data_IF_089815425728
#
_entry.id   IF_089815425728
#
_cell.length_a   1.000
_cell.length_b   1.000
_cell.length_c   1.000
_cell.angle_alpha   90.00
_cell.angle_beta   90.00
_cell.angle_gamma   90.00
#
_symmetry.space_group_name_H-M   'P 1'
#
loop_
_entity.id
_entity.type
_entity.pdbx_description
1 polymer ?
#
# COMPACT_ATOMS: atom_id res chain seq x y z
N UNK A 1 26.83 18.88 -9.18
CA UNK A 1 27.40 17.97 -8.39
C UNK A 1 26.47 16.83 -9.38
N UNK A 2 26.40 15.74 -9.78
CA UNK A 2 25.76 14.54 -10.25
C UNK A 2 25.48 13.98 -9.07
N UNK A 3 24.28 14.32 -8.58
CA UNK A 3 23.65 13.04 -7.48
C UNK A 3 23.45 12.01 -8.09
N UNK A 4 24.48 10.92 -8.05
CA UNK A 4 24.27 9.52 -8.12
C UNK A 4 23.15 9.08 -7.22
N UNK A 5 21.77 9.20 -7.46
CA UNK A 5 20.75 8.16 -6.54
C UNK A 5 21.09 7.09 -6.65
N UNK A 6 21.05 6.16 -5.89
CA UNK A 6 20.83 4.99 -5.75
C UNK A 6 19.52 4.50 -6.85
N UNK A 7 19.64 3.21 -7.48
CA UNK A 7 18.51 2.91 -8.27
C UNK A 7 17.80 2.06 -6.98
N UNK A 8 16.21 2.19 -7.34
CA UNK A 8 15.33 1.31 -6.64
C UNK A 8 15.71 0.07 -6.40
N UNK A 9 15.81 -0.68 -5.13
CA UNK A 9 15.85 -2.08 -4.86
C UNK A 9 14.60 -3.32 -5.53
N UNK A 10 13.61 -2.51 -4.83
CA UNK A 10 12.54 -3.01 -5.22
C UNK A 10 12.49 -4.51 -4.22
N UNK A 11 12.93 -4.84 -3.03
CA UNK A 11 12.75 -5.48 -2.47
C UNK A 11 11.61 -5.90 -1.57
N UNK A 12 10.77 -7.15 -2.03
CA UNK A 12 9.25 -7.54 -2.15
C UNK A 12 9.19 -7.14 -0.63
N UNK A 13 9.85 -7.91 0.71
CA UNK A 13 9.64 -7.68 1.63
C UNK A 13 9.28 -5.85 2.32
N UNK A 14 10.53 -5.14 2.03
CA UNK A 14 10.11 -3.81 1.90
C UNK A 14 9.38 -3.05 1.59
N UNK A 15 9.15 -3.54 0.42
CA UNK A 15 8.17 -3.11 -0.52
C UNK A 15 6.46 -3.29 0.02
N UNK A 16 6.45 -4.53 0.31
CA UNK A 16 5.37 -5.05 1.10
C UNK A 16 4.99 -4.41 2.09
N UNK A 17 6.01 -3.94 3.23
CA UNK A 17 5.92 -3.38 4.41
C UNK A 17 5.61 -1.82 4.11
N UNK A 18 6.22 -1.09 3.29
CA UNK A 18 6.37 0.36 2.54
C UNK A 18 4.66 0.37 1.96
N UNK A 19 4.20 -0.51 1.03
CA UNK A 19 2.89 -0.22 0.81
C UNK A 19 1.88 -0.55 1.92
N UNK A 20 1.66 -1.73 2.87
CA UNK A 20 1.45 -1.59 3.74
C UNK A 20 1.17 -0.31 4.31
N UNK A 21 2.27 0.32 4.78
CA UNK A 21 2.12 1.85 5.62
C UNK A 21 1.43 2.66 5.02
N UNK A 22 1.81 2.88 3.81
CA UNK A 22 1.14 3.72 2.26
C UNK A 22 -0.31 3.67 3.00
N UNK A 23 -0.96 2.18 2.11
CA UNK A 23 -2.15 2.42 2.42
C UNK A 23 -2.78 2.33 3.64
N UNK A 24 -2.30 2.52 4.60
CA UNK A 24 -2.97 2.65 6.29
C UNK A 24 -2.98 3.89 6.26
N UNK A 25 -1.89 5.03 5.73
CA UNK A 25 -1.79 6.09 6.11
C UNK A 25 -3.62 7.12 5.25
N UNK A 26 -3.67 6.41 3.47
CA UNK A 26 -4.59 6.86 3.09
C UNK A 26 -6.20 6.51 3.67
N UNK A 27 -5.99 5.16 4.22
CA UNK A 27 -6.92 4.88 5.23
C UNK A 27 -7.28 5.70 6.25
N UNK A 28 -6.44 6.15 6.73
CA UNK A 28 -6.55 6.81 8.20
C UNK A 28 -6.92 8.29 7.65
N UNK A 29 -6.38 8.70 6.31
CA UNK A 29 -6.55 10.19 6.39
C UNK A 29 -8.11 10.25 5.26
N UNK A 30 -8.67 9.38 4.84
CA UNK A 30 -9.70 9.17 4.24
C UNK A 30 -11.39 9.16 5.54
N UNK A 31 -10.74 8.78 6.94
CA UNK A 31 -11.45 8.84 8.05
C UNK A 31 -11.41 10.55 8.61
N UNK A 32 -10.84 11.23 7.78
CA UNK A 32 -10.43 12.69 8.45
C UNK A 32 -9.88 12.34 9.52
N UNK A 33 -8.87 11.56 9.70
CA UNK A 33 -7.69 11.54 10.95
C UNK A 33 -8.82 11.49 12.32
N UNK A 34 -9.93 11.02 12.51
CA UNK A 34 -10.36 10.87 13.37
C UNK A 34 -10.35 9.83 14.50
N UNK A 35 -8.77 8.90 13.90
CA UNK A 35 -8.17 8.10 14.81
C UNK A 35 -7.53 8.96 16.25
N UNK A 36 -7.73 8.02 17.27
CA UNK A 36 -6.92 8.68 18.16
C UNK A 36 -5.41 8.48 18.54
N UNK A 37 -5.49 7.46 17.60
CA UNK A 37 -4.07 6.64 17.43
C UNK A 37 -3.54 6.39 15.75
N UNK A 38 -2.37 7.50 15.33
CA UNK A 38 -2.02 7.15 13.98
C UNK A 38 -1.26 6.35 13.89
N UNK A 39 -1.83 5.33 13.08
CA UNK A 39 -0.73 3.99 13.10
C UNK A 39 0.16 3.46 12.12
N UNK A 40 -0.05 4.36 10.91
CA UNK A 40 0.99 4.98 9.58
C UNK A 40 1.67 5.73 9.96
N UNK A 41 3.07 5.58 9.68
CA UNK A 41 4.48 6.38 9.69
C UNK A 41 4.30 7.25 8.33
N UNK A 42 4.01 8.74 8.34
CA UNK A 42 4.42 9.61 7.09
C UNK A 42 5.00 9.50 6.58
N UNK A 43 6.27 9.39 7.13
CA UNK A 43 7.55 9.53 6.88
C UNK A 43 8.00 8.54 5.97
N UNK A 44 7.53 7.52 5.85
CA UNK A 44 7.65 6.07 4.86
C UNK A 44 7.08 6.23 3.84
N UNK A 45 6.03 7.18 3.54
CA UNK A 45 5.36 7.50 2.10
C UNK A 45 6.35 8.17 1.33
N UNK A 46 6.97 8.43 1.49
CA UNK A 46 8.41 9.23 -0.06
C UNK A 46 9.29 8.08 -0.24
N UNK A 47 9.93 7.37 1.06
CA UNK A 47 10.28 5.80 0.74
C UNK A 47 9.93 4.68 0.02
N UNK A 48 8.13 4.53 -0.50
CA UNK A 48 7.49 3.79 -0.93
C UNK A 48 7.92 4.25 -2.54
N UNK A 49 7.67 5.49 -2.99
CA UNK A 49 7.86 5.62 -4.20
C UNK A 49 9.49 5.92 -4.45
N UNK A 50 9.68 6.37 -3.68
CA UNK A 50 11.67 5.72 -4.16
C UNK A 50 12.00 4.48 -4.40
N UNK A 51 11.54 3.67 -3.02
CA UNK A 51 12.11 1.87 -3.28
C UNK A 51 11.58 0.98 -4.12
N UNK A 52 10.13 1.01 -4.44
CA UNK A 52 9.09 0.60 -4.80
C UNK A 52 8.66 1.50 -6.28
N UNK A 53 9.19 1.76 -6.82
CA UNK A 53 8.23 2.66 -8.22
C UNK A 53 7.40 1.49 -8.83
N UNK A 54 7.64 0.36 -9.35
CA UNK A 54 6.94 -0.67 -9.89
C UNK A 54 4.98 -0.99 -9.19
N UNK A 55 5.36 -0.63 -7.72
CA UNK A 55 4.00 -1.04 -6.82
C UNK A 55 3.75 0.26 -6.30
N UNK A 56 4.16 1.51 -6.76
CA UNK A 56 3.92 3.15 -6.31
C UNK A 56 3.13 3.24 -7.36
N UNK A 57 3.02 2.78 -9.01
CA UNK A 57 2.82 3.17 -10.03
C UNK A 57 1.06 3.27 -10.28
N UNK A 58 0.27 2.33 -9.38
CA UNK A 58 -0.43 2.01 -9.68
C UNK A 58 -1.47 2.81 -8.68
N UNK A 59 -0.82 3.80 -7.75
CA UNK A 59 -0.94 4.90 -7.19
C UNK A 59 -0.87 6.27 -7.09
N UNK A 60 -0.12 6.63 -8.51
CA UNK A 60 -0.35 7.50 -9.04
C UNK A 60 -1.30 7.97 -9.79
N UNK A 61 -1.94 7.26 -10.79
CA UNK A 61 -3.25 7.68 -11.30
C UNK A 61 -4.40 6.92 -10.61
N UNK A 62 -5.40 8.29 -11.26
CA UNK A 62 -6.18 8.42 -10.15
C UNK A 62 -7.27 7.46 -10.66
N UNK A 63 -7.45 7.17 -12.00
CA UNK A 63 -8.44 5.89 -12.27
C UNK A 63 -7.86 4.49 -11.95
N UNK A 64 -6.53 4.36 -11.54
CA UNK A 64 -6.14 3.18 -10.86
C UNK A 64 -6.20 2.98 -9.67
N UNK A 65 -6.00 4.31 -8.82
CA UNK A 65 -6.21 4.54 -7.15
C UNK A 65 -7.96 3.84 -7.30
N UNK A 66 -9.14 4.42 -8.47
CA UNK A 66 -10.59 3.80 -8.02
C UNK A 66 -10.67 2.22 -7.99
N UNK A 67 -9.50 1.85 -8.96
CA UNK A 67 -9.76 0.27 -8.81
C UNK A 67 -9.84 -0.37 -8.14
N UNK A 68 -8.11 -0.03 -7.25
CA UNK A 68 -7.70 -0.51 -6.21
C UNK A 68 -8.55 -0.53 -4.75
N UNK A 69 -9.22 1.18 -4.82
CA UNK A 69 -10.74 0.95 -3.81
C UNK A 69 -11.80 -0.13 -3.97
N UNK A 70 -12.11 -0.07 -5.35
CA UNK A 70 -13.33 -1.04 -5.38
C UNK A 70 -12.86 -2.62 -5.48
N UNK A 71 -11.61 -3.13 -5.66
CA UNK A 71 -11.32 -4.45 -5.44
C UNK A 71 -11.37 -4.68 -4.04
N UNK A 72 -10.81 -3.47 -2.96
CA UNK A 72 -10.57 -3.49 -1.92
C UNK A 72 -12.06 -3.65 -0.83
N UNK A 73 -12.85 -2.49 -1.62
CA UNK A 73 -14.08 -2.74 -0.97
C UNK A 73 -15.14 -4.07 -1.13
N UNK A 74 -14.68 -4.73 -2.46
CA UNK A 74 -14.86 -5.90 -3.04
C UNK A 74 -14.74 -7.22 -1.78
N UNK A 75 -13.31 -6.72 -1.42
CA UNK A 75 -13.11 -8.01 -0.45
C UNK A 75 -13.21 -7.93 0.76
N UNK A 76 -13.59 -6.76 1.15
CA UNK A 76 -14.36 -6.17 2.64
C UNK A 76 -15.37 -6.91 2.54
N UNK A 77 -16.19 -6.99 1.39
CA UNK A 77 -17.99 -7.65 1.46
C UNK A 77 -18.21 -8.92 1.34
N UNK A 78 -16.97 -9.66 1.24
CA UNK A 78 -16.92 -10.86 0.59
C UNK A 78 -15.82 -11.42 1.51
N UNK A 79 -16.39 -11.98 2.99
CA UNK A 79 -15.32 -12.52 4.17
C UNK A 79 -15.26 -14.24 3.86
N UNK A 80 -15.84 -14.66 3.01
CA UNK A 80 -15.70 -16.18 2.94
C UNK A 80 -15.59 -16.84 1.97
N UNK A 81 -14.27 -17.35 1.36
CA UNK A 81 -13.92 -18.72 1.03
C UNK A 81 -12.96 -18.97 1.91
N UNK A 82 -12.60 -20.03 3.01
CA UNK A 82 -11.68 -20.43 3.50
C UNK A 82 -11.11 -21.97 2.68
N UNK A 83 -10.44 -21.84 1.69
CA UNK A 83 -9.68 -22.87 0.85
C UNK A 83 -10.01 -24.13 1.65
N UNK A 84 -10.90 -25.51 1.35
CA UNK A 84 -10.55 -26.44 1.79
C UNK A 84 -9.60 -26.88 2.12
N UNK A 85 -9.08 -27.43 3.17
CA UNK A 85 -7.77 -28.08 3.28
C UNK A 85 -7.53 -29.23 2.88
N UNK A 86 -7.06 -29.45 1.88
CA UNK A 86 -6.92 -30.90 1.65
C UNK A 86 -6.51 -31.68 2.36
N UNK A 87 -6.91 -32.60 3.03
CA UNK A 87 -6.68 -33.38 4.17
C UNK A 87 -5.86 -34.64 2.98
N UNK A 88 -4.28 -34.47 3.62
CA UNK A 88 -3.36 -35.48 2.95
C UNK A 88 -3.56 -37.20 3.61
#
# INVERSE_FOLDING_TARGET
MEVKYRPPLNDVNECNWLEKNFVSCLKEKSVKDDLPKRVCKVENILWFFLECPERSSPYENAESLRQIYIKQKLADLNPTVPEPRKRK
#
